data_IF_435111973394
#
_entry.id   IF_435111973394
#
_cell.length_a   1.000
_cell.length_b   1.000
_cell.length_c   1.000
_cell.angle_alpha   90.00
_cell.angle_beta   90.00
_cell.angle_gamma   90.00
#
_symmetry.space_group_name_H-M   'P 1'
#
loop_
_entity.id
_entity.type
_entity.pdbx_description
1 polymer ?
#
# COMPACT_ATOMS: atom_id res chain seq x y z
N UNK A 1 -60.47 27.71 -13.26
CA UNK A 1 -59.34 27.60 -12.92
C UNK A 1 -59.13 27.59 -11.33
N UNK A 2 -60.07 26.90 -10.50
CA UNK A 2 -59.50 26.53 -9.12
C UNK A 2 -60.20 25.81 -8.55
N UNK A 3 -59.52 24.41 -8.19
CA UNK A 3 -58.79 24.44 -6.73
C UNK A 3 -57.81 22.78 -6.56
N UNK A 4 -56.66 23.08 -6.37
CA UNK A 4 -56.24 21.75 -6.16
C UNK A 4 -54.73 21.76 -5.48
N UNK A 5 -54.75 22.35 -4.32
CA UNK A 5 -53.67 22.07 -3.75
C UNK A 5 -53.11 22.23 -1.93
N UNK A 6 -54.13 21.53 -1.76
CA UNK A 6 -54.27 21.05 -0.01
C UNK A 6 -54.09 20.24 0.46
N UNK A 7 -53.33 19.10 0.39
CA UNK A 7 -52.93 17.99 0.72
C UNK A 7 -51.08 17.51 1.03
N UNK A 8 -50.56 18.59 1.07
CA UNK A 8 -48.63 18.59 1.21
C UNK A 8 -48.49 18.65 2.96
N UNK A 9 -48.82 19.19 3.80
CA UNK A 9 -48.54 19.59 4.70
C UNK A 9 -48.27 18.76 6.10
N UNK A 10 -49.18 17.56 6.12
CA UNK A 10 -49.24 16.42 7.23
C UNK A 10 -47.89 15.45 7.12
N UNK A 11 -47.29 15.49 5.82
CA UNK A 11 -46.40 14.06 5.79
C UNK A 11 -44.93 14.33 6.34
N UNK A 12 -44.82 16.18 6.43
CA UNK A 12 -43.57 16.66 7.19
C UNK A 12 -43.38 16.59 8.24
N UNK A 13 -44.16 16.76 9.18
CA UNK A 13 -44.08 16.52 10.67
C UNK A 13 -44.16 14.89 11.60
N UNK A 14 -45.02 14.25 10.82
CA UNK A 14 -44.69 12.87 11.33
C UNK A 14 -42.93 12.26 11.23
N UNK A 15 -42.64 12.36 9.83
CA UNK A 15 -41.43 11.63 10.03
C UNK A 15 -40.41 12.33 11.02
N UNK A 16 -40.65 13.48 10.97
CA UNK A 16 -39.40 14.35 11.95
C UNK A 16 -40.08 13.55 13.95
N UNK A 17 -40.86 13.47 13.80
CA UNK A 17 -41.46 12.60 15.32
C UNK A 17 -40.41 10.96 15.46
N UNK A 18 -40.05 10.16 14.33
CA UNK A 18 -39.45 9.17 14.20
C UNK A 18 -38.24 9.08 13.72
N UNK A 19 -37.10 10.21 14.30
CA UNK A 19 -35.96 10.29 14.78
C UNK A 19 -35.14 8.85 15.14
N UNK A 20 -34.10 8.19 14.90
CA UNK A 20 -33.85 7.26 16.02
C UNK A 20 -33.09 7.90 16.75
N UNK A 21 -33.15 7.95 18.31
CA UNK A 21 -32.24 8.14 20.14
C UNK A 21 -31.19 8.39 19.17
N UNK A 22 -30.15 9.25 19.46
CA UNK A 22 -28.99 9.60 19.42
C UNK A 22 -28.10 7.66 20.11
N UNK A 23 -27.83 7.40 19.84
CA UNK A 23 -26.92 6.39 20.27
C UNK A 23 -26.02 7.03 21.11
N UNK A 24 -26.18 6.29 23.05
CA UNK A 24 -25.45 7.16 23.69
C UNK A 24 -24.12 7.17 22.83
N UNK A 25 -23.71 8.70 23.46
CA UNK A 25 -22.25 8.57 22.47
C UNK A 25 -21.28 7.38 23.84
N UNK A 26 -20.96 6.33 23.14
CA UNK A 26 -19.70 5.63 23.63
C UNK A 26 -18.69 6.83 24.31
N UNK A 27 -18.65 6.78 25.64
CA UNK A 27 -17.73 7.14 26.59
C UNK A 27 -16.53 7.30 25.61
N UNK A 28 -16.59 8.78 25.46
CA UNK A 28 -15.02 9.40 24.62
C UNK A 28 -14.02 9.41 25.38
N UNK A 29 -13.08 8.39 25.56
CA UNK A 29 -11.93 8.36 26.49
C UNK A 29 -11.24 9.74 26.63
N UNK A 30 -11.55 10.82 26.95
CA UNK A 30 -11.01 11.94 27.31
C UNK A 30 -9.64 11.67 27.57
N UNK A 31 -8.90 11.72 27.43
CA UNK A 31 -7.36 11.68 27.71
C UNK A 31 -6.09 11.69 26.34
N UNK A 32 -6.54 11.96 25.13
CA UNK A 32 -5.60 11.93 24.33
C UNK A 32 -6.13 12.83 22.82
N UNK A 33 -6.96 13.04 22.66
CA UNK A 33 -7.81 13.64 21.86
C UNK A 33 -6.79 14.90 21.33
N UNK A 34 -5.72 15.53 22.43
CA UNK A 34 -5.62 16.91 21.59
C UNK A 34 -3.94 16.41 21.16
N UNK A 35 -3.35 15.05 21.18
CA UNK A 35 -2.40 14.29 20.69
C UNK A 35 -2.32 13.53 19.63
N UNK A 36 -3.74 12.49 19.39
CA UNK A 36 -4.00 11.80 18.17
C UNK A 36 -2.84 12.43 16.66
N UNK A 37 -3.44 13.85 16.44
CA UNK A 37 -3.49 14.38 14.69
C UNK A 37 -2.26 14.81 15.27
N UNK A 38 -1.55 15.37 16.55
CA UNK A 38 -0.37 15.61 16.16
C UNK A 38 1.02 14.67 16.04
N UNK A 39 0.37 13.79 16.62
CA UNK A 39 1.00 12.13 16.81
C UNK A 39 1.31 11.61 15.18
N UNK A 40 0.05 11.38 14.48
CA UNK A 40 -0.26 10.81 13.30
C UNK A 40 0.54 11.84 12.14
N UNK A 41 0.64 13.22 12.51
CA UNK A 41 1.47 13.50 11.84
C UNK A 41 3.18 13.65 11.94
N UNK A 42 3.12 13.67 13.05
CA UNK A 42 4.88 12.99 13.56
C UNK A 42 5.43 11.78 12.65
N UNK A 43 4.47 10.64 12.81
CA UNK A 43 4.77 9.43 12.52
C UNK A 43 5.07 9.52 10.69
N UNK A 44 3.83 10.22 10.22
CA UNK A 44 3.77 10.24 8.60
C UNK A 44 4.92 11.35 8.29
N UNK A 45 5.09 12.11 8.85
CA UNK A 45 6.43 13.48 8.50
C UNK A 45 8.13 12.12 8.40
N UNK A 46 7.86 11.31 9.59
CA UNK A 46 9.70 10.76 9.88
C UNK A 46 9.03 9.66 8.78
N UNK A 47 7.96 8.85 8.65
CA UNK A 47 7.76 7.70 7.36
C UNK A 47 8.12 8.43 5.96
N UNK A 48 7.66 9.69 5.50
CA UNK A 48 8.08 10.36 4.37
C UNK A 48 9.44 10.42 4.39
N UNK A 49 10.04 11.31 5.34
CA UNK A 49 11.33 11.04 5.41
C UNK A 49 11.95 9.97 5.06
N UNK A 50 11.68 9.25 5.89
CA UNK A 50 12.43 7.60 6.02
C UNK A 50 12.05 7.18 4.26
N UNK A 51 11.00 7.26 3.81
CA UNK A 51 10.78 6.64 2.52
C UNK A 51 11.68 7.46 1.41
N UNK A 52 11.62 8.64 1.17
CA UNK A 52 12.21 9.45 0.21
C UNK A 52 14.33 8.97 0.39
N UNK A 53 14.42 8.83 2.17
CA UNK A 53 15.61 8.39 2.25
C UNK A 53 16.30 7.12 1.65
N UNK A 54 15.36 5.92 2.01
CA UNK A 54 16.03 4.74 1.53
C UNK A 54 15.41 4.43 -0.27
N UNK A 55 14.92 5.64 -0.47
CA UNK A 55 14.43 5.70 -2.08
C UNK A 55 15.63 6.11 -2.81
N UNK A 56 15.86 7.16 -2.02
CA UNK A 56 17.35 8.18 -2.94
C UNK A 56 18.73 7.22 -2.75
N UNK A 57 18.78 6.71 -1.46
CA UNK A 57 19.85 5.39 -1.43
C UNK A 57 19.74 4.43 -1.86
N UNK A 58 18.49 3.66 -2.55
CA UNK A 58 18.79 2.63 -3.07
C UNK A 58 18.95 3.12 -4.51
N UNK A 59 18.15 4.28 -5.23
CA UNK A 59 18.28 5.05 -6.49
C UNK A 59 19.93 5.01 -7.02
N UNK A 60 20.63 5.61 -5.93
CA UNK A 60 21.96 5.78 -5.52
C UNK A 60 23.12 4.46 -5.78
N UNK A 61 22.35 3.38 -5.30
CA UNK A 61 23.19 2.23 -5.00
C UNK A 61 22.86 1.21 -6.53
N UNK A 62 21.95 1.40 -6.66
CA UNK A 62 21.63 0.33 -7.82
C UNK A 62 21.80 1.33 -9.15
N UNK A 63 22.05 2.21 -9.17
CA UNK A 63 22.77 3.38 -10.26
C UNK A 63 24.07 2.96 -11.09
N UNK A 64 24.50 2.11 -9.96
CA UNK A 64 26.14 1.72 -10.23
C UNK A 64 26.02 0.50 -11.07
N UNK A 65 27.00 0.27 -11.85
CA UNK A 65 27.47 -1.32 -12.71
C UNK A 65 28.02 -2.26 -11.68
N UNK A 66 27.14 -3.11 -11.90
CA UNK A 66 27.44 -5.00 -11.27
C UNK A 66 28.66 -5.18 -11.67
N UNK A 67 30.05 -5.32 -12.01
CA UNK A 67 30.51 -5.85 -12.99
C UNK A 67 30.68 -7.18 -12.45
N UNK A 68 30.49 -8.40 -13.46
CA UNK A 68 30.52 -9.89 -13.64
C UNK A 68 31.82 -10.39 -13.55
N UNK A 69 32.32 -11.44 -12.98
CA UNK A 69 33.60 -11.49 -12.70
C UNK A 69 33.33 -13.04 -13.68
N UNK A 70 34.60 -13.45 -14.31
CA UNK A 70 34.93 -14.13 -15.15
C UNK A 70 34.24 -15.75 -14.43
N UNK A 71 33.16 -16.40 -15.05
CA UNK A 71 33.15 -18.16 -15.12
C UNK A 71 34.24 -18.61 -14.28
N UNK A 72 34.13 -19.22 -13.19
CA UNK A 72 34.87 -20.22 -12.28
C UNK A 72 35.21 -21.71 -13.55
N UNK A 73 36.13 -21.98 -12.83
CA UNK A 73 36.02 -23.39 -13.36
C UNK A 73 34.81 -24.52 -13.44
N UNK A 74 34.88 -25.12 -14.47
CA UNK A 74 33.48 -26.22 -14.42
C UNK A 74 33.68 -26.92 -13.68
N UNK A 75 33.56 -26.75 -11.98
CA UNK A 75 33.51 -27.61 -10.99
C UNK A 75 32.54 -28.88 -11.02
N UNK A 76 32.74 -30.19 -10.98
CA UNK A 76 31.68 -31.26 -10.68
C UNK A 76 30.29 -30.90 -10.34
N UNK A 77 30.41 -30.23 -8.90
CA UNK A 77 29.02 -29.57 -8.14
C UNK A 77 27.95 -28.03 -8.82
N UNK A 78 28.92 -27.73 -9.67
CA UNK A 78 28.56 -26.57 -10.32
C UNK A 78 27.69 -26.93 -12.09
N UNK A 79 26.80 -26.07 -12.45
CA UNK A 79 25.91 -26.51 -13.79
C UNK A 79 25.34 -28.00 -13.28
N UNK A 80 25.22 -28.62 -12.57
CA UNK A 80 24.40 -29.87 -12.51
C UNK A 80 23.15 -30.00 -13.03
N UNK A 81 23.42 -30.95 -14.20
CA UNK A 81 21.94 -31.16 -14.90
C UNK A 81 21.38 -32.79 -15.10
N UNK A 82 20.69 -32.94 -13.99
CA UNK A 82 19.99 -34.52 -13.71
C UNK A 82 19.27 -34.75 -14.70
N UNK A 83 18.20 -33.83 -15.06
CA UNK A 83 17.27 -33.77 -16.39
C UNK A 83 17.26 -32.65 -16.84
N UNK A 84 16.88 -32.30 -18.31
CA UNK A 84 16.70 -31.17 -18.60
C UNK A 84 15.31 -30.61 -18.68
N UNK A 85 15.62 -28.52 -18.68
CA UNK A 85 14.29 -28.18 -18.09
C UNK A 85 13.53 -28.32 -19.15
N UNK A 86 12.47 -28.02 -19.16
CA UNK A 86 11.24 -28.21 -19.94
C UNK A 86 11.33 -26.98 -21.27
N UNK A 87 11.61 -25.84 -20.78
CA UNK A 87 11.79 -24.77 -21.65
C UNK A 87 13.06 -24.30 -22.54
N UNK A 88 14.13 -25.38 -21.71
CA UNK A 88 15.56 -25.43 -22.81
C UNK A 88 16.74 -25.56 -21.62
N UNK A 89 18.51 -24.96 -22.62
CA UNK A 89 18.94 -25.65 -21.89
C UNK A 89 19.60 -24.72 -20.78
N UNK A 90 19.17 -23.28 -20.47
CA UNK A 90 19.24 -22.48 -19.93
C UNK A 90 18.53 -22.27 -18.88
N UNK A 91 19.06 -21.70 -17.36
CA UNK A 91 18.05 -21.51 -16.40
C UNK A 91 17.18 -20.62 -16.34
N UNK A 92 15.85 -20.26 -15.91
CA UNK A 92 14.54 -19.98 -16.13
C UNK A 92 15.00 -18.71 -16.22
N UNK A 93 15.87 -17.85 -15.04
CA UNK A 93 16.16 -16.73 -15.09
C UNK A 93 17.73 -15.92 -16.09
N UNK A 94 18.57 -16.98 -16.40
CA UNK A 94 19.70 -16.75 -16.87
C UNK A 94 19.82 -15.78 -17.70
N UNK A 95 20.93 -15.15 -17.62
CA UNK A 95 21.43 -14.08 -18.64
C UNK A 95 22.95 -14.27 -18.82
N UNK A 96 22.94 -14.65 -20.36
CA UNK A 96 24.46 -15.67 -20.93
C UNK A 96 25.15 -14.10 -21.12
N UNK A 97 26.29 -13.55 -20.33
CA UNK A 97 26.91 -12.81 -20.91
C UNK A 97 28.21 -12.98 -22.39
N UNK A 98 27.61 -13.03 -23.44
CA UNK A 98 28.84 -13.64 -24.22
C UNK A 98 29.90 -12.35 -24.64
N UNK A 99 31.18 -13.28 -23.71
CA UNK A 99 32.54 -12.73 -23.79
C UNK A 99 33.09 -12.95 -24.96
#
# INVERSE_FOLDING_TARGET
>A
MASLAARSGLRSLAARARAPAPAPAGRRMSSSAHDDAYETAKWEKITIMGAVTCTLLAAWNLSKGHPHYDEPPAYPYLRIRNKEFPWGPNGLFEVKHDH
#
